data_IF_304572998385
#
_entry.id   IF_304572998385
#
_cell.length_a   1.000
_cell.length_b   1.000
_cell.length_c   1.000
_cell.angle_alpha   90.00
_cell.angle_beta   90.00
_cell.angle_gamma   90.00
#
_symmetry.space_group_name_H-M   'P 1'
#
loop_
_entity.id
_entity.type
_entity.pdbx_description
1 polymer ?
#
# COMPACT_ATOMS: atom_id res chain seq x y z
N UNK A 1 -18.19 -28.14 63.73
CA UNK A 1 -19.09 -26.99 62.78
C UNK A 1 -18.11 -26.89 62.02
N UNK A 2 -17.98 -27.21 60.94
CA UNK A 2 -16.75 -27.03 59.64
C UNK A 2 -17.29 -25.52 59.26
N UNK A 3 -17.34 -24.22 59.00
CA UNK A 3 -17.28 -22.88 58.09
C UNK A 3 -16.10 -23.34 57.34
N UNK A 4 -16.74 -23.77 56.10
CA UNK A 4 -16.51 -23.80 54.76
C UNK A 4 -15.78 -22.49 54.41
N UNK A 5 -14.62 -21.84 54.17
CA UNK A 5 -14.29 -21.18 53.49
C UNK A 5 -14.86 -21.56 51.77
N UNK A 6 -15.28 -20.59 51.29
CA UNK A 6 -16.23 -20.28 50.30
C UNK A 6 -16.67 -18.94 49.85
N UNK A 7 -15.20 -18.05 49.82
CA UNK A 7 -15.60 -16.81 49.01
C UNK A 7 -14.34 -16.89 47.88
N UNK A 8 -13.34 -17.18 48.54
CA UNK A 8 -11.81 -16.69 47.84
C UNK A 8 -11.44 -17.06 46.78
N UNK A 9 -12.10 -18.68 46.64
CA UNK A 9 -11.80 -19.22 45.51
C UNK A 9 -12.43 -19.01 43.97
N UNK A 10 -13.34 -18.84 43.74
CA UNK A 10 -14.98 -17.78 43.07
C UNK A 10 -14.38 -16.63 42.32
N UNK A 11 -13.73 -15.75 43.55
CA UNK A 11 -13.01 -15.06 42.92
C UNK A 11 -11.61 -15.07 42.04
N UNK A 12 -10.75 -15.68 42.29
CA UNK A 12 -9.73 -16.13 41.55
C UNK A 12 -10.41 -16.99 40.33
N UNK A 13 -11.19 -17.88 40.16
CA UNK A 13 -11.38 -18.47 39.06
C UNK A 13 -11.80 -17.62 37.73
N UNK A 14 -12.97 -16.02 38.53
CA UNK A 14 -13.12 -15.10 37.25
C UNK A 14 -12.71 -14.39 36.88
N UNK A 15 -11.20 -13.94 37.48
CA UNK A 15 -10.13 -13.61 37.21
C UNK A 15 -9.60 -14.16 36.20
N UNK A 16 -9.17 -15.39 36.52
CA UNK A 16 -8.88 -16.56 35.05
C UNK A 16 -9.21 -16.50 33.96
N UNK A 17 -10.91 -16.13 33.82
CA UNK A 17 -11.66 -16.14 32.69
C UNK A 17 -12.18 -14.61 32.29
N UNK A 18 -11.07 -13.87 33.01
CA UNK A 18 -11.46 -12.30 32.24
C UNK A 18 -9.63 -12.79 31.41
N UNK A 19 -9.31 -13.15 30.84
CA UNK A 19 -8.70 -13.26 29.11
C UNK A 19 -10.08 -12.17 28.79
N UNK A 20 -10.27 -11.03 28.87
CA UNK A 20 -10.64 -10.09 27.57
C UNK A 20 -9.87 -10.31 26.86
N UNK A 21 -10.32 -10.99 25.47
CA UNK A 21 -9.46 -10.72 24.15
C UNK A 21 -9.27 -9.15 24.11
N UNK A 22 -7.86 -8.75 24.79
CA UNK A 22 -7.48 -7.31 23.73
C UNK A 22 -7.75 -7.75 22.10
N UNK A 23 -8.77 -6.99 21.54
CA UNK A 23 -8.70 -7.50 20.09
C UNK A 23 -6.86 -7.00 19.57
N UNK A 24 -6.21 -7.30 19.29
CA UNK A 24 -4.97 -7.03 18.85
C UNK A 24 -4.97 -6.33 17.45
N UNK A 25 -4.76 -5.02 18.10
CA UNK A 25 -4.18 -4.60 16.59
C UNK A 25 -3.79 -4.88 15.72
N UNK A 26 -4.39 -5.10 13.85
CA UNK A 26 -3.26 -5.41 13.05
C UNK A 26 -2.25 -4.19 12.46
N UNK A 27 -0.44 -4.33 12.38
CA UNK A 27 -0.09 -3.64 12.23
C UNK A 27 0.81 -3.83 10.72
N UNK A 28 1.31 -2.96 10.58
CA UNK A 28 2.50 -2.88 8.89
C UNK A 28 3.63 -3.84 8.96
N UNK A 29 3.73 -4.55 8.59
CA UNK A 29 4.91 -5.23 8.88
C UNK A 29 5.92 -4.68 7.34
N UNK A 30 7.12 -4.57 8.07
CA UNK A 30 7.64 -3.72 6.64
C UNK A 30 9.13 -5.07 6.57
N UNK A 31 9.99 -4.71 5.08
CA UNK A 31 9.33 -4.01 4.14
C UNK A 31 8.08 -4.16 3.49
N UNK A 32 7.49 -3.06 2.71
CA UNK A 32 6.72 -2.98 1.44
C UNK A 32 7.68 -3.48 0.57
N UNK A 33 6.97 -3.85 -0.54
CA UNK A 33 7.42 -4.54 -1.97
C UNK A 33 7.09 -3.06 -3.06
N UNK A 34 7.84 -2.88 -4.03
CA UNK A 34 7.26 -2.12 -5.20
C UNK A 34 7.74 -2.73 -6.36
N UNK A 35 7.29 -2.88 -6.97
CA UNK A 35 7.43 -2.47 -8.56
C UNK A 35 7.46 -0.99 -9.18
N UNK A 36 8.40 -0.52 -10.08
CA UNK A 36 8.41 0.73 -10.86
C UNK A 36 7.96 0.73 -12.16
N UNK A 37 7.13 1.93 -12.84
CA UNK A 37 6.84 1.76 -13.74
C UNK A 37 7.53 1.41 -15.03
N UNK A 38 6.92 0.41 -16.27
CA UNK A 38 7.84 0.14 -17.11
C UNK A 38 8.08 1.50 -18.05
N UNK A 39 7.82 2.23 -17.92
CA UNK A 39 7.57 3.55 -18.82
C UNK A 39 7.66 5.10 -18.34
N UNK A 40 8.03 5.71 -18.81
CA UNK A 40 8.03 7.02 -18.50
C UNK A 40 6.51 7.51 -18.26
N UNK A 41 5.84 7.50 -17.57
CA UNK A 41 4.77 8.66 -16.96
C UNK A 41 3.56 7.33 -16.97
N UNK A 42 3.98 5.88 -17.29
CA UNK A 42 3.68 4.75 -16.90
C UNK A 42 2.53 4.64 -15.78
N UNK A 43 1.27 3.62 -15.59
CA UNK A 43 0.58 3.78 -14.62
C UNK A 43 0.48 1.92 -14.05
N UNK A 44 1.29 1.15 -14.50
CA UNK A 44 1.96 -0.13 -14.25
C UNK A 44 2.92 -0.58 -12.85
N UNK A 45 2.81 0.54 -12.30
CA UNK A 45 3.39 0.37 -10.62
C UNK A 45 2.48 -0.01 -10.00
N UNK A 46 3.28 -0.80 -8.65
CA UNK A 46 2.63 -2.02 -7.83
C UNK A 46 3.18 -1.50 -6.68
N UNK A 47 2.52 -1.22 -5.26
CA UNK A 47 3.16 -1.23 -4.28
C UNK A 47 2.42 -2.94 -3.33
N UNK A 48 3.23 -3.40 -2.37
CA UNK A 48 3.09 -4.62 -1.85
C UNK A 48 3.17 -4.36 -0.27
N UNK A 49 1.58 -4.51 0.29
CA UNK A 49 2.15 -4.44 1.77
C UNK A 49 1.48 -5.60 2.52
N UNK A 50 2.89 -6.02 3.57
CA UNK A 50 2.33 -7.02 4.49
C UNK A 50 1.78 -6.30 5.62
N UNK A 51 0.85 -7.60 6.29
CA UNK A 51 0.28 -6.97 7.58
C UNK A 51 0.08 -7.75 8.24
N UNK A 52 0.49 -7.86 9.88
CA UNK A 52 -0.04 -8.87 10.62
C UNK A 52 -1.52 -8.39 11.30
N UNK A 53 -2.35 -8.96 10.28
CA UNK A 53 -3.92 -9.16 10.60
C UNK A 53 -3.88 -9.05 12.02
N UNK A 54 -5.09 -8.33 12.58
CA UNK A 54 -5.57 -8.66 13.80
C UNK A 54 -6.49 -9.97 13.98
N UNK A 55 -7.70 -9.24 15.09
CA UNK A 55 -8.68 -9.96 15.37
C UNK A 55 -10.19 -9.53 14.63
N UNK A 56 -9.59 -8.51 13.93
CA UNK A 56 -10.65 -7.67 13.39
C UNK A 56 -10.83 -7.56 11.37
N UNK A 57 -11.81 -6.94 11.33
CA UNK A 57 -11.42 -6.74 9.44
C UNK A 57 -10.80 -5.45 9.58
N UNK A 58 -9.59 -5.58 8.23
CA UNK A 58 -8.70 -4.52 8.42
C UNK A 58 -9.34 -3.62 6.78
N UNK A 59 -9.09 -2.99 7.19
CA UNK A 59 -9.06 -1.13 5.96
C UNK A 59 -7.66 -0.93 5.48
N UNK A 60 -7.54 -0.48 4.17
CA UNK A 60 -6.20 0.34 3.50
C UNK A 60 -6.25 0.93 2.91
N UNK A 61 -5.68 2.05 3.42
CA UNK A 61 -5.62 3.61 2.31
C UNK A 61 -4.56 3.76 1.91
N UNK A 62 -4.34 3.50 0.39
CA UNK A 62 -3.43 3.88 0.03
C UNK A 62 -3.36 6.19 -0.66
N UNK A 63 -2.65 6.43 0.23
CA UNK A 63 -2.42 7.74 -0.40
C UNK A 63 -1.14 8.31 -0.97
N UNK A 64 -1.43 9.23 -1.91
CA UNK A 64 -0.57 9.56 -2.76
C UNK A 64 -0.17 11.30 -2.25
N UNK A 65 1.27 12.31 -2.42
CA UNK A 65 0.97 13.61 -2.06
C UNK A 65 1.05 13.61 -3.51
N UNK A 66 -0.29 14.99 -3.12
CA UNK A 66 -0.48 15.95 -4.65
C UNK A 66 -0.20 17.46 -4.53
N UNK A 67 1.33 17.60 -5.18
CA UNK A 67 2.18 18.74 -4.82
C UNK A 67 1.33 20.21 -4.88
N UNK A 68 -0.44 20.00 -6.06
CA UNK A 68 -1.22 21.12 -6.31
C UNK A 68 -2.03 21.32 -5.73
N UNK A 69 -2.36 20.64 -4.64
CA UNK A 69 -3.33 20.85 -3.27
C UNK A 69 -2.46 21.01 -1.91
N UNK A 70 -0.75 20.51 -1.94
CA UNK A 70 -0.23 20.09 -0.81
C UNK A 70 -0.73 19.70 0.05
N UNK A 71 -0.66 18.30 -0.18
CA UNK A 71 -2.25 17.59 0.16
C UNK A 71 -1.91 15.96 -0.16
N UNK A 72 -1.84 15.17 0.83
CA UNK A 72 -2.34 13.82 0.46
C UNK A 72 -3.41 13.49 -0.32
N UNK A 73 -3.69 12.77 -1.27
CA UNK A 73 -5.42 12.64 -1.61
C UNK A 73 -5.16 10.75 -1.76
N UNK A 74 -6.35 10.21 -1.42
CA UNK A 74 -6.55 8.80 -1.81
C UNK A 74 -6.40 8.60 -3.26
N UNK A 75 -5.60 6.96 -3.32
CA UNK A 75 -5.33 6.72 -4.66
C UNK A 75 -6.26 5.89 -5.00
N UNK A 76 -7.42 6.43 -5.98
CA UNK A 76 -8.66 5.73 -7.10
C UNK A 76 -8.14 4.93 -8.10
N UNK A 77 -8.44 3.26 -7.33
CA UNK A 77 -8.04 2.40 -7.29
C UNK A 77 -9.29 1.42 -7.31
N UNK A 78 -9.33 0.13 -7.57
CA UNK A 78 -9.46 -1.29 -7.21
C UNK A 78 -9.33 -1.16 -5.65
N UNK A 79 -10.48 -1.47 -4.62
CA UNK A 79 -10.23 -1.81 -3.26
C UNK A 79 -9.55 -2.89 -3.24
N UNK A 80 -7.97 -2.85 -2.52
CA UNK A 80 -7.00 -3.93 -2.66
C UNK A 80 -8.20 -4.99 -1.38
N UNK A 81 -7.58 -6.13 -2.24
CA UNK A 81 -7.92 -7.22 -1.49
C UNK A 81 -7.15 -7.83 -0.05
N UNK A 82 -6.85 -8.33 1.10
CA UNK A 82 -5.90 -9.12 2.01
C UNK A 82 -6.13 -10.47 1.04
N UNK A 83 -4.97 -11.22 0.67
CA UNK A 83 -4.40 -12.39 0.60
C UNK A 83 -3.00 -12.67 1.40
N UNK A 84 -3.08 -13.59 1.83
CA UNK A 84 -2.13 -14.30 2.47
C UNK A 84 -1.25 -12.94 3.13
N UNK A 85 -1.97 -12.18 3.39
CA UNK A 85 -1.64 -11.28 4.59
C UNK A 85 -0.86 -10.19 4.01
N UNK A 86 -1.01 -9.97 2.88
CA UNK A 86 -0.77 -8.71 1.83
C UNK A 86 -1.86 -8.16 0.99
N UNK A 87 -1.98 -6.89 1.23
CA UNK A 87 -2.55 -5.63 0.12
C UNK A 87 -1.67 -5.53 -0.64
N UNK A 88 -1.97 -5.82 -1.98
CA UNK A 88 -1.46 -4.91 -3.49
C UNK A 88 -2.60 -4.32 -3.71
N UNK A 89 -1.54 -2.66 -4.41
CA UNK A 89 -2.16 -1.59 -4.62
C UNK A 89 -1.24 -2.01 -6.70
N UNK A 90 -2.12 -1.70 -6.93
CA UNK A 90 -1.76 -1.92 -8.55
C UNK A 90 -2.39 -0.88 -9.60
N UNK A 91 -1.66 -0.34 -10.68
CA UNK A 91 -1.94 0.95 -11.46
C UNK A 91 -1.32 1.94 -11.04
N UNK A 92 -0.54 2.19 -10.37
CA UNK A 92 0.42 3.45 -9.46
C UNK A 92 1.20 4.21 -10.68
N UNK A 93 1.28 5.45 -10.87
CA UNK A 93 1.97 6.34 -11.10
C UNK A 93 3.41 6.30 -10.78
N UNK A 94 4.38 7.17 -11.61
CA UNK A 94 5.86 7.15 -10.76
C UNK A 94 5.38 8.64 -9.56
N UNK A 95 5.67 8.21 -8.15
CA UNK A 95 5.98 9.27 -6.99
C UNK A 95 6.56 8.74 -6.15
N UNK A 96 7.19 9.44 -5.23
CA UNK A 96 8.26 9.49 -4.08
C UNK A 96 7.77 9.27 -2.49
N UNK A 97 6.35 10.05 -2.89
CA UNK A 97 5.53 10.09 -1.65
C UNK A 97 4.13 9.30 -1.50
N UNK A 98 4.22 7.54 -1.33
CA UNK A 98 3.17 6.98 -0.93
C UNK A 98 3.19 7.13 0.41
N UNK A 99 1.86 7.08 1.02
CA UNK A 99 1.89 6.56 2.65
C UNK A 99 0.46 5.37 2.58
N UNK A 100 0.82 4.62 3.54
CA UNK A 100 -0.20 3.54 3.31
C UNK A 100 -0.74 3.80 4.94
N UNK A 101 -2.49 4.12 4.79
CA UNK A 101 -2.56 3.73 6.16
C UNK A 101 -3.59 2.61 6.76
N UNK A 102 -3.35 1.92 7.86
CA UNK A 102 -3.96 0.66 7.92
C UNK A 102 -4.75 1.25 9.04
N UNK A 103 -5.98 0.67 8.91
CA UNK A 103 -7.13 0.94 9.64
C UNK A 103 -8.17 -0.45 10.26
N UNK A 104 -8.06 -0.58 11.76
CA UNK A 104 -8.85 -1.88 11.82
C UNK A 104 -10.64 -1.24 11.92
N UNK A 105 -11.20 -2.24 11.04
CA UNK A 105 -12.50 -1.99 11.23
C UNK A 105 -13.57 -1.80 12.34
N UNK A 106 -13.09 -2.32 13.07
CA UNK A 106 -13.63 -2.48 14.56
C UNK A 106 -13.21 -1.74 15.43
N UNK A 107 -11.67 -1.19 15.56
CA UNK A 107 -11.34 0.07 16.43
C UNK A 107 -10.92 1.21 15.46
N UNK A 108 -11.50 2.41 15.31
CA UNK A 108 -11.14 3.37 14.25
C UNK A 108 -9.60 3.90 15.35
N UNK A 109 -9.29 3.92 16.46
CA UNK A 109 -8.01 4.01 17.25
C UNK A 109 -7.05 3.24 17.04
N UNK A 110 -7.30 1.88 16.56
CA UNK A 110 -6.31 1.48 16.11
C UNK A 110 -5.63 1.28 14.45
N UNK A 111 -4.77 2.30 14.36
CA UNK A 111 -3.96 2.94 12.86
C UNK A 111 -2.82 2.18 12.85
N UNK A 112 -2.29 1.90 11.99
CA UNK A 112 -1.05 1.44 11.08
C UNK A 112 -0.41 2.40 10.58
N UNK A 113 0.89 2.95 10.63
CA UNK A 113 0.56 3.97 9.53
C UNK A 113 2.35 3.22 9.20
N UNK A 114 2.93 3.46 7.89
CA UNK A 114 4.41 3.28 7.77
C UNK A 114 4.89 4.50 8.11
N UNK A 115 5.85 4.62 9.09
CA UNK A 115 6.90 6.14 9.24
C UNK A 115 7.58 6.75 7.73
N UNK A 116 7.34 5.03 6.85
CA UNK A 116 8.95 5.97 6.20
C UNK A 116 7.78 5.75 4.40
N UNK A 117 8.32 6.75 3.57
CA UNK A 117 7.29 7.25 2.32
C UNK A 117 7.73 5.98 1.31
N UNK A 118 6.64 5.40 0.21
CA UNK A 118 6.78 4.72 -0.26
C UNK A 118 7.22 5.21 -2.11
N UNK A 119 8.03 4.71 -2.64
CA UNK A 119 8.39 5.10 -4.07
C UNK A 119 8.24 4.65 -4.95
N UNK A 120 7.57 4.53 -6.10
CA UNK A 120 7.09 3.97 -7.28
C UNK A 120 8.09 5.08 -8.14
N UNK A 121 9.09 4.02 -8.47
CA UNK A 121 10.18 4.54 -9.43
C UNK A 121 9.56 4.41 -11.01
N UNK A 122 10.16 5.64 -11.88
CA UNK A 122 10.49 5.48 -13.28
C UNK A 122 11.35 5.23 -13.96
N UNK A 123 11.57 4.69 -15.27
CA UNK A 123 13.00 5.23 -16.17
C UNK A 123 13.29 6.55 -16.54
N UNK A 124 14.52 6.54 -15.97
CA UNK A 124 15.34 8.22 -16.29
C UNK A 124 15.85 8.76 -17.41
N UNK A 125 15.90 7.52 -18.28
CA UNK A 125 16.37 7.45 -19.66
C UNK A 125 15.55 8.21 -20.49
N UNK A 126 15.33 9.36 -21.33
CA UNK A 126 14.36 9.42 -22.51
C UNK A 126 14.77 8.02 -23.23
N UNK A 127 13.81 7.79 -23.95
CA UNK A 127 13.32 6.88 -25.26
C UNK A 127 14.28 7.88 -26.43
N UNK A 128 15.76 6.96 -26.79
CA UNK A 128 16.23 8.45 -27.97
C UNK A 128 16.11 7.45 -28.88
N UNK A 129 14.51 7.99 -29.85
CA UNK A 129 14.40 7.40 -31.11
C UNK A 129 15.84 8.05 -31.85
N UNK A 130 16.66 7.15 -32.52
CA UNK A 130 17.86 7.73 -33.24
C UNK A 130 17.34 7.39 -34.96
N UNK A 131 17.30 8.28 -35.85
CA UNK A 131 16.86 7.60 -36.93
C UNK A 131 17.91 7.20 -37.66
N UNK A 132 18.26 5.58 -38.05
CA UNK A 132 19.38 4.82 -38.34
C UNK A 132 20.07 4.80 -39.39
N UNK A 133 18.77 5.86 -40.30
CA UNK A 133 18.64 5.38 -42.01
C UNK A 133 17.42 6.65 -42.47
N UNK A 134 17.79 7.94 -43.44
CA UNK A 134 16.45 8.23 -44.21
C UNK A 134 17.11 8.28 -45.48
N UNK A 135 16.24 7.60 -46.67
CA UNK A 135 16.82 7.97 -48.15
C UNK A 135 15.72 9.21 -48.25
N UNK A 136 17.13 9.99 -48.69
CA UNK A 136 16.60 11.12 -49.60
C UNK A 136 16.00 10.74 -51.15
N UNK A 137 15.00 11.37 -51.00
CA UNK A 137 13.84 11.18 -52.35
C UNK A 137 15.05 12.66 -53.21
N UNK A 138 15.71 11.85 -54.26
CA UNK A 138 16.76 12.42 -55.24
C UNK A 138 16.36 12.87 -56.58
N UNK A 139 15.21 12.96 -57.12
CA UNK A 139 14.12 12.99 -58.13
C UNK A 139 13.01 12.97 -58.04
N UNK A 140 12.11 14.11 -58.29
CA UNK A 140 10.81 14.14 -58.82
C UNK A 140 10.59 13.60 -60.10
N UNK A 141 9.46 13.47 -60.89
CA UNK A 141 9.30 13.43 -61.86
C UNK A 141 9.19 14.96 -62.63
N UNK A 142 10.27 15.66 -62.71
CA UNK A 142 10.46 16.77 -63.53
C UNK A 142 11.92 17.14 -63.73
N UNK A 143 12.75 16.82 -62.28
CA UNK A 143 14.21 17.41 -62.58
C UNK A 143 14.67 17.63 -64.09
N UNK A 144 14.54 17.32 -64.69
CA UNK A 144 14.95 17.11 -66.24
C UNK A 144 14.47 18.28 -67.32
N UNK A 145 14.86 19.26 -67.32
CA UNK A 145 14.61 20.17 -68.06
C UNK A 145 15.67 21.61 -68.19
#
# INVERSE_FOLDING_TARGET
>A
MRKLFSGSLFFLLALLTYQQAFSQCATLQRPSATTPVSCRFGSDGTITVRVNPGDSTEFLILQRFNPSLGSYVDVAGPVPVLVNNQFTFTGLVASNFYRVILIDGDDANCLGDVEDFIQVRQPNTVLALTIDSKTEVMGCFGDAN
#
